data_IF_297491523384
#
_entry.id   IF_297491523384
#
_cell.length_a   1.000
_cell.length_b   1.000
_cell.length_c   1.000
_cell.angle_alpha   90.00
_cell.angle_beta   90.00
_cell.angle_gamma   90.00
#
_symmetry.space_group_name_H-M   'P 1'
#
loop_
_entity.id
_entity.type
_entity.pdbx_description
1 polymer ?
#
# COMPACT_ATOMS: atom_id res chain seq x y z
N UNK A 1 -37.84 6.20 -16.19
CA UNK A 1 -37.26 5.15 -15.84
C UNK A 1 -35.75 4.77 -16.24
N UNK A 2 -34.40 5.41 -16.30
CA UNK A 2 -33.38 5.36 -16.36
C UNK A 2 -32.27 5.96 -15.50
N UNK A 3 -33.21 6.83 -14.52
CA UNK A 3 -31.68 7.35 -13.21
C UNK A 3 -31.60 6.66 -11.76
N UNK A 4 -32.40 5.63 -11.88
CA UNK A 4 -31.59 4.94 -10.94
C UNK A 4 -30.61 3.58 -11.03
N UNK A 5 -30.22 3.50 -12.59
CA UNK A 5 -28.93 2.45 -13.11
C UNK A 5 -27.82 2.93 -13.31
N UNK A 6 -27.58 4.47 -13.18
CA UNK A 6 -26.87 5.20 -13.39
C UNK A 6 -26.14 5.65 -11.48
N UNK A 7 -26.96 5.85 -10.89
CA UNK A 7 -26.15 5.38 -9.30
C UNK A 7 -25.68 4.01 -8.93
N UNK A 8 -25.40 2.81 -9.63
CA UNK A 8 -25.04 1.92 -8.84
C UNK A 8 -23.74 1.41 -9.94
N UNK A 9 -23.69 2.54 -10.72
CA UNK A 9 -22.53 1.92 -11.77
C UNK A 9 -21.16 3.20 -11.20
N UNK A 10 -21.77 4.31 -9.78
CA UNK A 10 -20.80 4.72 -9.09
C UNK A 10 -20.22 4.16 -7.53
N UNK A 11 -20.99 2.62 -7.67
CA UNK A 11 -20.40 1.89 -6.56
C UNK A 11 -19.75 0.96 -6.80
N UNK A 12 -19.22 0.68 -8.34
CA UNK A 12 -17.75 0.30 -8.49
C UNK A 12 -16.70 1.53 -7.97
N UNK A 13 -16.56 1.72 -6.91
CA UNK A 13 -15.61 2.35 -6.21
C UNK A 13 -14.34 0.97 -6.81
N UNK A 14 -13.64 1.27 -7.81
CA UNK A 14 -12.20 0.62 -7.90
C UNK A 14 -12.17 -0.34 -6.87
N UNK A 15 -12.17 -1.79 -6.71
CA UNK A 15 -12.13 -2.12 -5.70
C UNK A 15 -10.11 -2.55 -5.94
N UNK A 16 -9.48 -1.00 -5.62
CA UNK A 16 -8.24 -1.07 -5.21
C UNK A 16 -7.70 -1.38 -4.76
N UNK A 17 -7.05 -2.40 -4.63
CA UNK A 17 -6.58 -3.66 -3.34
C UNK A 17 -5.70 -2.26 -2.47
N UNK A 18 -6.53 -2.16 -1.10
CA UNK A 18 -6.00 -1.22 -0.45
C UNK A 18 -4.49 -1.64 0.58
N UNK A 19 -3.70 -1.65 0.42
CA UNK A 19 -2.51 -1.78 1.12
C UNK A 19 -2.37 -1.47 1.98
N UNK A 20 -2.09 -1.98 3.38
CA UNK A 20 -1.67 -2.06 4.31
C UNK A 20 0.24 -1.68 4.91
N UNK A 21 0.68 -0.56 5.73
CA UNK A 21 2.23 -1.20 5.80
C UNK A 21 2.07 -0.14 7.16
N UNK A 22 3.19 -0.58 7.65
CA UNK A 22 3.85 0.40 9.16
C UNK A 22 4.07 2.11 8.53
N UNK A 23 3.80 2.54 9.76
CA UNK A 23 4.64 3.98 9.46
C UNK A 23 6.21 3.98 9.63
N UNK A 24 6.83 4.93 8.96
CA UNK A 24 8.38 4.87 9.21
C UNK A 24 9.15 5.05 10.88
N UNK A 25 9.89 3.75 10.78
CA UNK A 25 10.38 3.68 12.35
C UNK A 25 9.60 2.57 13.32
N UNK A 26 8.53 2.58 13.01
CA UNK A 26 7.13 2.00 13.69
C UNK A 26 7.06 0.27 13.26
N UNK A 27 7.81 -0.21 12.30
CA UNK A 27 7.67 -1.57 12.21
C UNK A 27 8.76 -2.73 13.38
N UNK A 28 8.07 -3.48 13.88
CA UNK A 28 8.93 -4.13 14.93
C UNK A 28 9.51 -5.34 14.35
N UNK A 29 9.39 -5.94 13.08
CA UNK A 29 9.54 -7.24 12.12
C UNK A 29 8.80 -7.81 11.16
N UNK A 30 8.70 -8.60 10.26
CA UNK A 30 8.14 -9.60 9.88
C UNK A 30 7.85 -10.50 10.00
N UNK A 31 6.22 -10.69 9.73
CA UNK A 31 5.36 -11.75 10.20
C UNK A 31 6.60 -13.35 10.52
N UNK A 32 5.69 -13.85 11.30
CA UNK A 32 6.70 -15.05 11.55
C UNK A 32 6.14 -15.91 10.23
N UNK A 33 7.00 -17.12 10.79
CA UNK A 33 6.60 -17.99 9.57
C UNK A 33 5.05 -18.90 9.74
N UNK A 34 4.68 -18.39 11.03
CA UNK A 34 3.01 -18.84 10.97
C UNK A 34 1.83 -17.96 10.72
N UNK A 35 2.81 -16.51 9.91
CA UNK A 35 1.67 -15.39 9.70
C UNK A 35 1.35 -14.22 11.05
N UNK A 36 1.94 -14.90 12.17
CA UNK A 36 1.37 -13.98 13.03
C UNK A 36 2.51 -13.32 13.49
N UNK A 37 1.52 -12.03 14.39
CA UNK A 37 2.23 -10.91 14.39
C UNK A 37 2.39 -11.05 16.29
N UNK A 38 3.26 -10.77 17.07
CA UNK A 38 3.06 -10.80 18.77
C UNK A 38 1.87 -10.16 19.11
N UNK A 39 1.39 -10.81 20.58
CA UNK A 39 0.49 -9.81 21.04
C UNK A 39 0.88 -8.46 21.15
N UNK A 40 -0.81 -7.94 20.61
CA UNK A 40 -0.67 -6.84 20.14
C UNK A 40 0.24 -5.71 19.23
N UNK A 41 0.22 -6.37 18.18
CA UNK A 41 0.71 -5.82 16.52
C UNK A 41 -0.26 -6.48 16.00
N UNK A 42 -0.14 -5.50 14.90
CA UNK A 42 -1.05 -6.63 13.89
C UNK A 42 -0.24 -6.45 12.17
N UNK A 43 -0.74 -7.29 11.57
CA UNK A 43 0.05 -7.54 10.47
C UNK A 43 -1.01 -7.13 9.13
N UNK A 44 0.65 -6.52 8.68
CA UNK A 44 0.32 -5.47 7.49
C UNK A 44 0.42 -6.64 5.94
N UNK A 45 -0.20 -6.08 4.52
CA UNK A 45 -0.58 -6.70 3.53
C UNK A 45 0.78 -7.03 3.07
N UNK A 46 1.63 -5.99 3.52
CA UNK A 46 3.43 -5.91 2.88
C UNK A 46 4.52 -6.92 3.94
N UNK A 47 3.73 -7.75 5.32
CA UNK A 47 3.97 -8.82 5.81
C UNK A 47 4.84 -8.29 6.87
N UNK A 48 4.30 -6.96 7.47
CA UNK A 48 5.09 -6.17 8.41
C UNK A 48 4.44 -6.22 9.76
N UNK A 49 4.25 -6.25 10.90
CA UNK A 49 3.92 -6.65 11.90
C UNK A 49 4.24 -4.59 13.21
N UNK A 50 2.78 -3.76 13.14
CA UNK A 50 2.91 -2.72 13.53
C UNK A 50 2.10 -2.67 14.79
N UNK A 51 2.27 -1.49 15.74
CA UNK A 51 1.31 -1.23 16.69
C UNK A 51 -0.59 -0.73 15.41
N UNK A 52 -1.73 -1.04 15.89
CA UNK A 52 -2.34 -0.62 15.17
C UNK A 52 -3.04 0.84 15.04
N UNK A 53 -2.46 2.04 15.54
CA UNK A 53 -2.11 3.18 15.66
C UNK A 53 -1.39 3.58 14.65
N UNK A 54 -0.07 2.92 14.06
CA UNK A 54 0.98 2.99 13.24
C UNK A 54 0.51 2.72 12.15
N UNK A 55 -0.64 1.94 11.72
CA UNK A 55 -1.13 1.63 10.48
C UNK A 55 -1.08 2.38 9.27
N UNK A 56 -0.33 2.68 8.31
CA UNK A 56 -0.71 3.40 7.14
C UNK A 56 -1.86 2.46 5.84
N UNK A 57 -2.64 3.42 5.54
CA UNK A 57 -3.20 3.05 4.15
C UNK A 57 -2.72 3.49 2.56
N UNK A 58 -2.49 2.75 1.46
CA UNK A 58 -2.43 3.41 0.42
C UNK A 58 -2.63 2.27 -0.54
N UNK A 59 -3.25 2.76 -1.53
CA UNK A 59 -3.92 1.98 -2.70
C UNK A 59 -2.48 0.96 -3.72
N UNK A 60 -3.48 0.16 -3.82
CA UNK A 60 -1.92 -0.95 -4.79
C UNK A 60 -1.99 -0.49 -6.11
N UNK A 61 -1.35 1.05 -6.56
CA UNK A 61 -1.06 1.36 -8.09
C UNK A 61 0.12 2.46 -7.78
N UNK A 62 0.85 2.67 -8.75
CA UNK A 62 1.55 3.62 -8.53
C UNK A 62 0.85 5.16 -9.25
N UNK A 63 1.18 5.71 -8.23
CA UNK A 63 1.09 7.30 -8.69
C UNK A 63 1.67 7.92 -9.87
N UNK A 64 0.63 8.81 -10.69
CA UNK A 64 1.06 9.49 -11.50
C UNK A 64 1.33 10.97 -10.74
N UNK A 65 2.31 11.79 -11.70
CA UNK A 65 2.54 13.18 -11.30
C UNK A 65 1.60 14.56 -12.39
N UNK A 66 1.84 15.22 -11.75
CA UNK A 66 0.50 16.22 -12.43
C UNK A 66 0.61 15.96 -13.55
N UNK A 67 1.10 15.40 -14.71
CA UNK A 67 1.32 15.43 -15.94
C UNK A 67 0.87 14.25 -16.46
N UNK A 68 0.58 13.33 -15.74
CA UNK A 68 0.05 12.31 -15.99
C UNK A 68 1.02 10.95 -16.44
N UNK A 69 2.46 11.19 -15.67
CA UNK A 69 3.55 10.42 -16.13
C UNK A 69 3.97 9.26 -14.76
N UNK A 70 4.34 8.11 -14.87
CA UNK A 70 4.47 7.38 -13.98
C UNK A 70 6.00 6.93 -14.06
N UNK A 71 6.55 8.19 -12.51
CA UNK A 71 7.68 8.14 -13.09
C UNK A 71 8.70 7.00 -12.02
N UNK A 72 7.61 6.14 -11.57
CA UNK A 72 8.44 4.63 -10.83
C UNK A 72 8.99 3.61 -11.32
N UNK A 73 9.09 3.77 -12.31
CA UNK A 73 9.86 3.00 -13.32
C UNK A 73 11.60 3.44 -13.52
N UNK A 74 11.61 4.34 -13.50
CA UNK A 74 12.83 5.63 -12.65
C UNK A 74 13.33 5.23 -11.63
N UNK A 75 12.64 5.05 -10.50
CA UNK A 75 12.96 5.00 -9.16
C UNK A 75 13.15 3.83 -8.50
N UNK A 76 12.96 2.23 -9.26
CA UNK A 76 13.25 1.19 -9.15
C UNK A 76 14.06 1.13 -7.82
N UNK A 77 15.67 1.45 -8.19
CA UNK A 77 16.49 1.27 -6.79
C UNK A 77 16.25 1.91 -5.69
N UNK A 78 15.38 2.69 -5.46
CA UNK A 78 14.51 3.15 -4.04
C UNK A 78 13.34 2.21 -3.46
N UNK A 79 13.44 1.29 -4.13
CA UNK A 79 12.47 0.57 -3.46
C UNK A 79 13.23 -0.39 -2.40
N UNK A 80 13.73 -0.85 -2.74
CA UNK A 80 15.14 -1.78 -1.58
C UNK A 80 15.59 -0.72 -0.43
N UNK A 81 15.45 0.89 -0.93
CA UNK A 81 16.63 1.60 0.19
C UNK A 81 15.58 2.14 1.42
N UNK A 82 15.91 1.85 2.90
CA UNK A 82 15.20 1.63 3.58
C UNK A 82 14.68 2.88 3.79
N UNK A 83 15.83 4.06 3.29
CA UNK A 83 15.02 5.40 3.76
C UNK A 83 13.71 5.72 2.96
N UNK A 84 13.34 5.78 1.42
CA UNK A 84 12.90 5.27 0.50
C UNK A 84 11.71 4.63 0.53
N UNK A 85 11.73 3.70 1.37
CA UNK A 85 10.70 2.22 1.52
C UNK A 85 9.23 2.75 1.37
N UNK A 86 9.25 3.84 2.50
CA UNK A 86 7.70 3.94 2.86
C UNK A 86 7.35 5.06 1.90
N UNK A 87 8.00 6.11 1.13
CA UNK A 87 7.56 6.80 -0.21
C UNK A 87 7.72 6.13 -1.15
N UNK A 88 8.09 4.91 -1.38
CA UNK A 88 8.23 3.91 -2.79
C UNK A 88 6.87 2.80 -2.59
N UNK A 89 6.42 2.78 -1.34
CA UNK A 89 5.34 1.90 -0.48
C UNK A 89 4.05 2.89 -0.47
N UNK A 90 3.85 4.07 -0.42
CA UNK A 90 3.04 4.77 -0.79
C UNK A 90 3.11 5.62 -2.17
N UNK A 91 3.54 5.70 -3.19
CA UNK A 91 3.52 6.19 -4.37
C UNK A 91 4.13 5.05 -5.60
N UNK A 92 4.61 4.12 -5.67
CA UNK A 92 4.94 2.91 -6.32
C UNK A 92 4.79 1.33 -5.98
N UNK A 93 3.71 1.04 -5.54
CA UNK A 93 3.30 0.00 -4.49
C UNK A 93 3.44 -1.45 -5.47
N UNK A 94 3.10 -0.53 -7.10
CA UNK A 94 3.17 -1.85 -7.81
C UNK A 94 4.24 -2.28 -8.71
N UNK A 95 4.79 -0.62 -9.05
CA UNK A 95 6.19 -1.10 -9.34
C UNK A 95 7.05 -1.47 -8.88
N UNK A 96 7.25 -1.26 -7.55
CA UNK A 96 8.28 -1.65 -6.31
C UNK A 96 7.66 -3.57 -5.83
N UNK A 97 6.78 -4.03 -6.56
CA UNK A 97 6.48 -5.69 -6.18
C UNK A 97 5.32 -5.46 -4.45
N UNK A 98 5.26 -4.67 -4.38
CA UNK A 98 4.73 -5.02 -2.61
C UNK A 98 3.14 -5.16 -3.00
N UNK A 99 2.59 -5.19 -3.72
CA UNK A 99 1.47 -5.53 -4.42
C UNK A 99 1.39 -5.87 -6.02
N UNK A 100 0.30 -6.73 -6.35
CA UNK A 100 0.59 -7.08 -7.66
C UNK A 100 -1.10 -7.55 -8.44
#
# INVERSE_FOLDING_TARGET
MTGFLFLILSIIVSTDARLSYCEAFAQIGEVTALYECPPGYVATSIGMCCDEKSILYTICADKVNSEGVNECTGLTDYCIHSLFKNTMIANCAKTCGFCT
#
